data_IF_362321057742
#
_entry.id   IF_362321057742
#
_cell.length_a   1.000
_cell.length_b   1.000
_cell.length_c   1.000
_cell.angle_alpha   90.00
_cell.angle_beta   90.00
_cell.angle_gamma   90.00
#
_symmetry.space_group_name_H-M   'P 1'
#
loop_
_entity.id
_entity.type
_entity.pdbx_description
1 polymer ?
#
# COMPACT_ATOMS: atom_id res chain seq x y z
N UNK A 1 18.37 10.35 -11.02
CA UNK A 1 18.43 9.00 -9.53
C UNK A 1 17.15 9.84 -8.75
N UNK A 2 16.45 8.72 -8.35
CA UNK A 2 15.25 9.22 -8.06
C UNK A 2 14.94 8.98 -6.26
N UNK A 3 14.56 9.67 -5.72
CA UNK A 3 14.63 8.79 -4.28
C UNK A 3 13.74 8.08 -3.96
N UNK A 4 12.83 7.83 -4.84
CA UNK A 4 12.09 6.61 -5.22
C UNK A 4 12.60 5.11 -4.97
N UNK A 5 13.59 5.38 -5.63
CA UNK A 5 14.76 4.28 -6.24
C UNK A 5 15.11 3.63 -4.88
N UNK A 6 15.36 4.19 -3.44
CA UNK A 6 15.22 3.65 -2.45
C UNK A 6 13.97 2.52 -1.73
N UNK A 7 13.22 2.88 -2.08
CA UNK A 7 12.61 1.58 -1.83
C UNK A 7 11.91 0.74 -2.46
N UNK A 8 13.33 -0.72 -1.86
CA UNK A 8 13.05 -1.89 -2.56
C UNK A 8 14.04 -2.61 -1.71
N UNK A 9 13.56 -4.20 -1.95
CA UNK A 9 14.13 -4.93 -1.01
C UNK A 9 12.82 -5.86 0.06
N UNK A 10 12.81 -7.10 0.99
CA UNK A 10 12.12 -6.93 1.96
C UNK A 10 11.56 -6.57 3.18
N UNK A 11 10.22 -6.65 3.05
CA UNK A 11 9.56 -5.53 4.27
C UNK A 11 8.88 -6.37 4.48
N UNK A 12 8.24 -6.03 6.34
CA UNK A 12 7.21 -6.39 7.08
C UNK A 12 5.93 -4.98 7.06
N UNK A 13 5.21 -5.52 6.49
CA UNK A 13 3.57 -4.41 6.66
C UNK A 13 2.92 -5.17 7.39
N UNK A 14 2.43 -3.64 8.70
CA UNK A 14 1.42 -3.43 9.59
C UNK A 14 0.73 -2.90 9.12
N UNK A 15 -0.61 -3.01 8.74
CA UNK A 15 -2.05 -2.48 8.50
C UNK A 15 -2.87 -2.45 9.99
N UNK A 16 -3.53 -1.42 9.99
CA UNK A 16 -4.39 -1.08 11.40
C UNK A 16 -5.81 -0.06 10.80
N UNK A 17 -6.68 -0.79 10.06
CA UNK A 17 -8.14 -0.35 10.34
C UNK A 17 -8.39 0.15 11.54
N UNK A 18 -9.53 1.52 10.89
CA UNK A 18 -10.26 2.06 11.68
C UNK A 18 -11.41 1.20 12.92
N UNK A 19 -11.86 -0.16 12.14
CA UNK A 19 -12.80 -0.97 12.65
C UNK A 19 -11.74 -1.50 14.08
N UNK A 20 -10.30 -1.55 14.18
CA UNK A 20 -9.51 -2.26 14.77
C UNK A 20 -8.65 -3.15 14.88
N UNK A 21 -9.47 -4.03 13.67
CA UNK A 21 -8.44 -4.49 12.90
C UNK A 21 -7.62 -4.92 12.44
N UNK A 22 -6.25 -5.61 12.86
CA UNK A 22 -5.40 -5.56 11.96
C UNK A 22 -4.93 -6.91 11.08
N UNK A 23 -4.05 -6.92 10.13
CA UNK A 23 -2.82 -7.51 9.22
C UNK A 23 -1.04 -7.81 9.81
N UNK A 24 -0.40 -8.50 9.26
CA UNK A 24 0.90 -8.31 9.05
C UNK A 24 0.84 -9.18 8.04
N UNK A 25 1.88 -8.92 6.76
CA UNK A 25 2.23 -9.24 5.94
C UNK A 25 3.64 -9.20 5.36
N UNK A 26 4.25 -9.62 5.09
CA UNK A 26 5.82 -9.78 3.92
C UNK A 26 5.54 -9.36 2.81
N UNK A 27 6.21 -8.28 1.83
CA UNK A 27 6.01 -7.85 0.66
C UNK A 27 7.56 -7.92 0.71
N UNK A 28 8.21 -8.34 -1.09
CA UNK A 28 8.94 -8.00 -1.97
C UNK A 28 8.34 -7.11 -2.48
N UNK A 29 9.64 -5.82 -2.44
CA UNK A 29 9.32 -4.67 -3.05
C UNK A 29 10.32 -4.05 -4.12
N UNK A 30 10.38 -3.97 -5.38
CA UNK A 30 11.18 -3.44 -6.68
C UNK A 30 9.97 -2.25 -6.97
N UNK A 31 11.53 -0.79 -6.90
CA UNK A 31 10.87 0.45 -7.52
C UNK A 31 11.29 0.51 -9.19
N UNK A 32 10.60 0.82 -10.23
CA UNK A 32 11.76 1.24 -11.41
C UNK A 32 11.04 2.05 -11.66
N UNK A 33 12.19 3.28 -11.90
CA UNK A 33 11.89 4.74 -12.83
C UNK A 33 12.10 5.17 -14.37
N UNK A 34 11.42 5.71 -14.38
CA UNK A 34 11.19 6.34 -16.06
C UNK A 34 12.54 6.96 -15.72
N UNK A 35 13.40 7.29 -16.91
CA UNK A 35 14.41 7.89 -17.55
C UNK A 35 14.79 9.02 -16.81
N UNK A 36 13.71 10.15 -16.42
CA UNK A 36 13.93 10.91 -15.76
C UNK A 36 14.19 11.61 -14.04
N UNK A 37 13.57 10.13 -13.77
CA UNK A 37 13.47 10.29 -12.29
C UNK A 37 12.37 10.85 -11.24
N UNK A 38 11.61 11.57 -11.86
CA UNK A 38 10.46 12.15 -11.93
C UNK A 38 9.17 10.94 -11.88
N UNK A 39 9.36 10.19 -12.32
CA UNK A 39 8.24 9.06 -11.74
C UNK A 39 8.56 7.78 -11.65
N UNK A 40 8.16 6.92 -10.91
CA UNK A 40 8.45 5.63 -10.61
C UNK A 40 7.24 4.75 -10.14
N UNK A 41 7.43 3.38 -10.21
CA UNK A 41 6.48 2.45 -9.96
C UNK A 41 7.34 1.30 -8.88
N UNK A 42 6.57 1.56 -7.46
CA UNK A 42 7.23 0.84 -6.72
C UNK A 42 6.25 -0.28 -6.27
N UNK A 43 6.54 -1.50 -6.94
CA UNK A 43 5.26 -3.13 -7.14
C UNK A 43 5.56 -3.82 -5.77
N UNK A 44 4.75 -3.99 -5.24
CA UNK A 44 4.96 -4.55 -3.70
C UNK A 44 3.90 -6.15 -3.86
N UNK A 45 5.05 -7.08 -3.72
CA UNK A 45 4.86 -8.79 -4.03
C UNK A 45 4.68 -9.46 -2.96
N UNK A 46 3.81 -9.96 -2.68
CA UNK A 46 3.37 -11.19 -1.09
C UNK A 46 2.46 -12.08 -1.49
N UNK A 47 2.54 -13.01 -0.54
CA UNK A 47 1.62 -14.11 -0.43
C UNK A 47 0.06 -13.62 -0.31
N UNK A 48 -0.49 -12.79 0.59
CA UNK A 48 -1.70 -12.04 0.94
C UNK A 48 -2.29 -11.06 -0.23
N UNK A 49 -1.20 -10.77 -1.67
CA UNK A 49 -1.55 -10.12 -2.89
C UNK A 49 -0.58 -9.26 -3.35
N UNK A 50 -0.80 -8.33 -3.89
CA UNK A 50 0.05 -7.07 -4.42
C UNK A 50 -0.43 -5.56 -4.46
N UNK A 51 0.94 -4.97 -4.76
CA UNK A 51 0.21 -3.40 -4.51
C UNK A 51 0.96 -2.36 -5.58
N UNK A 52 0.64 -1.86 -6.15
CA UNK A 52 1.15 -0.76 -6.97
C UNK A 52 1.35 0.58 -6.81
N UNK A 53 1.76 1.37 -6.21
CA UNK A 53 2.19 2.79 -6.01
C UNK A 53 3.27 3.23 -7.21
N UNK A 54 2.71 4.23 -7.51
CA UNK A 54 2.96 5.56 -9.05
C UNK A 54 3.31 6.49 -7.39
N UNK A 55 4.46 6.57 -8.05
CA UNK A 55 5.52 7.78 -7.37
C UNK A 55 6.00 9.36 -8.44
N UNK A 56 5.05 9.96 -7.89
CA UNK A 56 4.92 11.65 -8.42
C UNK A 56 5.45 12.44 -7.34
N UNK A 57 5.87 13.48 -7.90
CA UNK A 57 6.18 15.17 -7.20
C UNK A 57 6.41 14.62 -5.77
N UNK A 58 7.15 13.82 -5.35
CA UNK A 58 7.28 13.49 -4.07
C UNK A 58 6.46 12.57 -3.17
N UNK A 59 5.46 11.69 -3.39
CA UNK A 59 4.71 11.00 -2.92
C UNK A 59 4.38 9.63 -3.95
N UNK A 60 4.10 8.47 -3.13
CA UNK A 60 3.61 6.86 -3.60
C UNK A 60 2.08 7.66 -3.43
N UNK A 61 1.32 6.99 -4.69
CA UNK A 61 -0.16 6.60 -4.45
C UNK A 61 -0.26 5.73 -5.43
N UNK A 62 -1.71 4.86 -4.71
CA UNK A 62 -2.04 4.09 -4.63
C UNK A 62 -3.68 3.75 -5.12
N UNK A 63 -4.32 3.30 -6.38
CA UNK A 63 -5.65 3.55 -6.11
C UNK A 63 -5.67 1.62 -7.13
N UNK A 64 -6.54 1.05 -6.03
CA UNK A 64 -6.22 -0.19 -6.98
C UNK A 64 -7.76 -1.63 -6.34
N UNK A 65 -8.22 -1.44 -7.32
CA UNK A 65 -10.04 -2.53 -7.39
C UNK A 65 -9.93 -3.67 -6.93
N UNK A 66 -10.48 -4.32 -6.13
CA UNK A 66 -10.36 -5.48 -5.26
C UNK A 66 -12.21 -6.00 -5.53
N UNK A 67 -12.69 -7.59 -6.18
CA UNK A 67 -13.88 -7.65 -6.25
C UNK A 67 -13.16 -8.59 -4.73
N UNK A 68 -13.51 -8.23 -3.31
CA UNK A 68 -13.37 -8.55 -2.09
C UNK A 68 -14.41 -9.43 -1.69
N UNK A 69 -14.61 -10.71 -0.94
CA UNK A 69 -15.52 -10.98 -0.33
C UNK A 69 -15.62 -10.69 0.91
N UNK A 70 -16.64 -9.91 1.75
CA UNK A 70 -16.60 -9.35 3.02
C UNK A 70 -16.82 -10.95 3.10
N UNK A 71 -16.35 -11.32 4.80
CA UNK A 71 -16.52 -12.29 5.39
C UNK A 71 -17.52 -12.66 6.15
N UNK A 72 -18.76 -11.56 5.65
CA UNK A 72 -19.89 -11.26 6.35
C UNK A 72 -20.91 -10.89 5.48
N UNK A 73 -21.15 -11.06 4.36
CA UNK A 73 -21.97 -10.96 2.96
C UNK A 73 -21.27 -11.42 1.94
N UNK A 74 -22.68 -11.13 0.62
CA UNK A 74 -22.15 -11.43 -1.13
C UNK A 74 -20.54 -10.55 -1.10
N UNK A 75 -19.96 -10.49 -2.39
CA UNK A 75 -19.09 -10.19 -2.77
C UNK A 75 -19.16 -8.70 -2.90
N UNK A 76 -18.70 -7.74 -2.03
CA UNK A 76 -18.82 -6.44 -2.21
C UNK A 76 -17.09 -5.75 -3.13
N UNK A 77 -17.28 -4.68 -4.24
CA UNK A 77 -16.66 -4.58 -4.43
C UNK A 77 -15.72 -3.66 -3.71
N UNK A 78 -14.22 -3.61 -3.68
CA UNK A 78 -13.65 -2.39 -2.76
C UNK A 78 -12.49 -1.57 -3.80
N UNK A 79 -12.93 -0.47 -3.28
CA UNK A 79 -11.63 0.25 -4.16
C UNK A 79 -10.65 1.07 -3.00
N UNK A 80 -9.10 0.66 -2.99
CA UNK A 80 -8.44 0.83 -2.19
C UNK A 80 -7.67 1.77 -2.78
N UNK A 81 -7.30 3.29 -1.77
CA UNK A 81 -6.71 4.46 -2.27
C UNK A 81 -5.78 4.56 -0.98
N UNK A 82 -4.38 5.13 -1.57
CA UNK A 82 -3.38 4.97 -0.28
C UNK A 82 -2.10 5.97 -0.81
N UNK A 83 -1.62 6.67 -0.15
CA UNK A 83 -0.26 7.13 0.15
C UNK A 83 0.54 7.28 0.77
N UNK A 84 1.97 7.24 0.39
CA UNK A 84 3.05 7.57 0.99
C UNK A 84 3.71 8.80 0.90
N UNK A 85 3.95 9.11 1.79
CA UNK A 85 5.08 10.30 2.05
C UNK A 85 6.87 9.51 1.42
N UNK A 86 7.71 10.27 1.40
CA UNK A 86 9.39 10.32 1.31
C UNK A 86 9.35 10.40 2.94
N UNK A 87 10.35 9.23 3.58
CA UNK A 87 11.02 9.66 5.20
C UNK A 87 11.65 10.86 5.07
N UNK A 88 11.69 11.24 6.24
CA UNK A 88 11.75 12.69 6.62
C UNK A 88 13.37 12.13 8.02
N UNK A 89 14.14 12.39 7.75
CA UNK A 89 15.42 12.34 6.62
C UNK A 89 15.04 11.50 5.62
N UNK A 90 15.69 11.71 4.40
CA UNK A 90 15.65 10.60 2.98
C UNK A 90 16.62 9.39 3.72
N UNK A 91 16.13 8.23 3.47
CA UNK A 91 16.93 7.00 3.42
C UNK A 91 17.03 6.38 2.40
N UNK A 92 18.36 5.85 1.99
CA UNK A 92 18.38 4.43 0.97
C UNK A 92 19.23 3.36 1.92
N UNK A 93 18.95 2.21 1.12
CA UNK A 93 17.45 2.19 1.20
C UNK A 93 16.59 2.39 2.14
N UNK A 94 15.02 3.18 1.68
CA UNK A 94 13.74 3.06 3.02
C UNK A 94 13.68 1.92 3.77
N UNK A 95 13.91 2.64 5.18
CA UNK A 95 14.08 1.38 6.27
C UNK A 95 12.71 1.31 7.11
N UNK A 96 11.83 2.56 6.76
CA UNK A 96 10.66 2.61 7.32
C UNK A 96 10.03 3.46 6.37
N UNK A 97 8.56 3.29 6.41
CA UNK A 97 7.62 3.92 5.32
C UNK A 97 6.35 3.98 6.15
N UNK A 98 5.44 4.61 6.56
CA UNK A 98 4.39 4.84 6.92
C UNK A 98 3.20 5.24 5.61
N UNK A 99 1.95 4.93 5.90
CA UNK A 99 0.84 4.90 4.64
C UNK A 99 -0.37 5.55 5.64
N UNK A 100 -1.28 5.82 4.54
CA UNK A 100 -2.71 6.51 4.82
C UNK A 100 -3.40 6.05 3.81
N UNK A 101 -4.56 5.24 3.62
CA UNK A 101 -5.34 4.78 3.02
C UNK A 101 -6.96 4.63 3.50
N UNK A 102 -7.50 4.77 2.41
CA UNK A 102 -9.21 4.65 2.45
C UNK A 102 -9.41 3.71 1.48
N UNK A 103 -10.41 2.67 2.56
CA UNK A 103 -10.89 1.87 1.54
C UNK A 103 -12.34 2.16 1.65
N UNK A 104 -12.89 1.95 0.42
CA UNK A 104 -14.17 2.45 -0.27
C UNK A 104 -14.84 1.61 -0.74
N UNK A 105 -16.34 0.83 -0.07
CA UNK A 105 -16.59 -0.30 -0.10
C UNK A 105 -18.00 -0.25 -0.71
N UNK A 106 -18.07 -0.52 -1.85
CA UNK A 106 -19.72 -0.48 -3.12
C UNK A 106 -20.61 -1.19 -2.15
N UNK A 107 -21.76 -0.69 -1.19
CA UNK A 107 -22.34 -1.93 -0.46
C UNK A 107 -23.84 -2.59 -1.55
N UNK A 108 -23.55 -3.49 -1.49
CA UNK A 108 -24.63 -4.26 -1.74
C UNK A 108 -25.59 -5.02 -0.78
N UNK A 109 -26.61 -5.25 -1.53
CA UNK A 109 -27.88 -5.91 -0.37
C UNK A 109 -27.07 -7.24 0.43
N UNK A 110 -27.40 -6.90 1.54
CA UNK A 110 -26.69 -7.98 2.63
C UNK A 110 -25.77 -8.09 2.71
N UNK A 111 -24.44 -7.22 2.06
CA UNK A 111 -23.11 -7.02 2.76
C UNK A 111 -23.60 -6.43 4.26
N UNK A 112 -22.32 -6.48 4.79
CA UNK A 112 -21.90 -5.62 6.61
C UNK A 112 -20.77 -4.87 6.31
N UNK A 113 -19.85 -5.28 5.42
CA UNK A 113 -18.71 -4.32 5.55
C UNK A 113 -18.82 -2.43 4.84
N UNK A 114 -18.34 -1.75 5.79
CA UNK A 114 -18.17 -0.69 6.04
C UNK A 114 -16.95 0.20 4.86
N UNK A 115 -16.94 1.49 4.52
CA UNK A 115 -15.96 1.69 4.08
C UNK A 115 -15.27 2.53 5.15
N UNK A 116 -13.49 2.54 5.50
CA UNK A 116 -13.19 2.65 6.44
C UNK A 116 -11.49 2.87 5.97
N UNK A 117 -11.05 4.17 6.75
CA UNK A 117 -9.35 4.39 6.42
C UNK A 117 -8.77 3.02 7.22
N UNK A 118 -7.60 3.06 7.15
CA UNK A 118 -6.35 2.64 7.39
C UNK A 118 -5.00 3.02 7.19
N UNK A 119 -4.31 2.95 8.36
CA UNK A 119 -3.09 3.00 8.33
C UNK A 119 -1.82 1.85 8.20
N UNK A 120 -0.70 2.23 7.69
CA UNK A 120 0.00 0.67 7.29
C UNK A 120 2.25 1.54 7.77
N UNK A 121 2.21 0.48 8.00
CA UNK A 121 3.64 1.07 8.60
C UNK A 121 5.12 -0.53 7.56
N UNK A 122 5.76 -0.32 6.37
CA UNK A 122 6.26 -0.97 5.99
C UNK A 122 7.78 -1.22 7.09
N UNK A 123 7.78 -1.80 7.37
CA UNK A 123 9.92 -1.69 7.75
C UNK A 123 10.26 -2.91 7.20
N UNK A 124 11.50 -2.53 6.53
CA UNK A 124 12.53 -3.53 5.40
C UNK A 124 12.96 -4.44 6.35
N UNK A 125 12.99 -5.90 6.14
CA UNK A 125 13.55 -6.54 6.61
C UNK A 125 14.87 -7.11 5.64
N UNK A 126 14.90 -6.57 4.91
CA UNK A 126 16.58 -7.55 3.86
C UNK A 126 16.49 -7.07 2.30
N UNK A 127 17.14 -7.31 1.73
CA UNK A 127 17.04 -7.59 0.40
C UNK A 127 16.13 -8.78 -0.40
#
# INVERSE_FOLDING_TARGET
>A
VSPAEALHGSYDDQTTYASGSKSDVKYGVRTDCLRAGDRCMSFFTGASGEAAFVFANGVWTLNQDYASGCSSGPQAHANFTETMALPQPLQNPVTSLSAHGYENVTQVPGATCRSQTYGETYTRTGD
#
